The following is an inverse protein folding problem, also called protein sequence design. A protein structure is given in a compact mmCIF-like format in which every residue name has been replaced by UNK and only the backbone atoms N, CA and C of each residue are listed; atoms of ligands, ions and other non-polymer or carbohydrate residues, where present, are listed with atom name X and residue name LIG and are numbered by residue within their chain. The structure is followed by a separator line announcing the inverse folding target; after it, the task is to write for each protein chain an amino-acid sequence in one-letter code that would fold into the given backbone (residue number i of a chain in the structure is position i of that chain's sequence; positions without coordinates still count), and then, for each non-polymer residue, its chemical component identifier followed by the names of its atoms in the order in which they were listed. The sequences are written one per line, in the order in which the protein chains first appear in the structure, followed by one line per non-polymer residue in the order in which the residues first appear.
data_IF_118355739119
#
_entry.id   IF_118355739119
#
_cell.length_a   1.000
_cell.length_b   1.000
_cell.length_c   1.000
_cell.angle_alpha   90.00
_cell.angle_beta   90.00
_cell.angle_gamma   90.00
#
_symmetry.space_group_name_H-M   'P 1'
#
loop_
_entity.id
_entity.type
_entity.pdbx_description
1 polymer ?
#
# COMPACT_ATOMS: atom_id res chain seq x y z
N UNK A 1 -20.31 11.03 -3.12
CA UNK A 1 -19.85 9.72 -2.72
C UNK A 1 -19.30 10.42 -1.23
N UNK A 2 -19.06 10.27 -0.10
CA UNK A 2 -17.95 10.26 0.85
C UNK A 2 -16.85 9.12 0.92
N UNK A 3 -16.45 9.50 1.91
CA UNK A 3 -15.41 7.92 2.10
C UNK A 3 -15.29 6.97 2.68
N UNK A 4 -16.62 7.17 3.62
CA UNK A 4 -17.20 6.21 4.49
C UNK A 4 -18.33 5.57 3.55
N UNK A 5 -18.93 5.87 2.37
CA UNK A 5 -19.38 5.36 1.76
C UNK A 5 -18.92 4.16 0.62
N UNK A 6 -17.71 5.00 0.09
CA UNK A 6 -16.74 4.32 -0.86
C UNK A 6 -16.40 2.94 -0.54
N UNK A 7 -15.86 3.49 1.19
CA UNK A 7 -15.37 2.17 1.70
C UNK A 7 -16.25 0.98 1.89
N UNK A 8 -17.45 1.74 1.94
CA UNK A 8 -18.90 0.82 2.25
C UNK A 8 -19.27 -0.66 0.82
N UNK A 9 -19.16 0.39 -0.48
CA UNK A 9 -18.94 0.19 -1.58
C UNK A 9 -18.21 -1.07 -1.81
N UNK A 10 -17.11 -0.69 -1.56
CA UNK A 10 -15.58 -1.57 -1.85
C UNK A 10 -16.01 -3.15 -0.77
N UNK A 11 -16.28 -3.11 0.19
CA UNK A 11 -16.78 -3.79 1.94
C UNK A 11 -17.97 -4.94 1.20
N UNK A 12 -18.64 -4.30 0.81
CA UNK A 12 -20.17 -5.36 0.08
C UNK A 12 -19.98 -5.60 -1.41
N UNK A 13 -18.92 -5.41 -1.77
CA UNK A 13 -18.91 -5.59 -3.38
C UNK A 13 -18.42 -7.23 -3.85
N UNK A 14 -19.63 -7.97 -4.07
CA UNK A 14 -19.42 -9.67 -4.76
C UNK A 14 -18.39 -9.77 -5.59
N UNK A 15 -18.34 -8.88 -6.39
CA UNK A 15 -17.35 -8.85 -7.59
C UNK A 15 -15.69 -9.02 -6.88
N UNK A 16 -14.97 -7.81 -6.23
CA UNK A 16 -14.36 -7.68 -5.87
C UNK A 16 -14.12 -8.63 -4.44
N UNK A 17 -14.99 -9.40 -3.90
CA UNK A 17 -14.68 -10.49 -3.10
C UNK A 17 -14.23 -11.66 -3.86
N UNK A 18 -15.01 -12.20 -4.91
CA UNK A 18 -14.86 -13.21 -5.58
C UNK A 18 -13.38 -13.24 -6.82
N UNK A 19 -12.91 -11.58 -7.23
CA UNK A 19 -12.11 -11.62 -7.60
C UNK A 19 -10.83 -12.30 -6.43
N UNK A 20 -10.72 -11.48 -5.52
CA UNK A 20 -9.94 -11.62 -4.45
C UNK A 20 -9.63 -13.18 -3.91
N UNK A 21 -10.55 -13.72 -3.73
CA UNK A 21 -10.55 -15.11 -3.42
C UNK A 21 -10.37 -15.59 -4.40
N UNK A 22 -10.23 -15.89 -5.80
CA UNK A 22 -10.08 -16.71 -6.83
C UNK A 22 -8.35 -16.41 -6.73
N UNK A 23 -7.94 -14.89 -6.78
CA UNK A 23 -6.45 -14.77 -6.80
C UNK A 23 -5.97 -15.73 -5.88
N UNK A 24 -6.52 -15.24 -4.61
CA UNK A 24 -6.15 -15.94 -3.11
C UNK A 24 -5.55 -17.52 -3.58
N UNK A 25 -6.22 -18.13 -4.18
CA UNK A 25 -6.52 -19.64 -4.36
C UNK A 25 -4.96 -19.55 -5.50
N UNK A 26 -4.47 -19.08 -6.08
CA UNK A 26 -3.58 -19.21 -7.23
C UNK A 26 -2.21 -18.86 -6.12
N UNK A 27 -2.43 -17.97 -4.62
CA UNK A 27 -0.82 -18.13 -3.99
C UNK A 27 -0.58 -19.10 -3.31
N UNK A 28 0.53 -19.51 -2.97
CA UNK A 28 1.58 -20.20 -2.26
C UNK A 28 1.30 -20.02 -0.72
N UNK A 29 1.16 -18.95 -0.35
CA UNK A 29 1.06 -17.75 0.89
C UNK A 29 0.15 -18.67 2.10
N UNK A 30 0.48 -19.31 3.38
CA UNK A 30 -0.36 -19.73 4.24
C UNK A 30 -1.12 -18.50 4.78
N UNK A 31 -3.15 -18.24 5.24
CA UNK A 31 -3.02 -17.21 5.58
C UNK A 31 -3.01 -17.70 7.45
N UNK A 32 -3.11 -16.74 8.14
CA UNK A 32 -2.25 -16.38 9.77
C UNK A 32 -3.54 -17.14 10.23
N UNK A 33 -4.13 -17.98 10.97
CA UNK A 33 -4.82 -18.07 11.68
C UNK A 33 -5.32 -17.11 12.58
N UNK A 34 -6.13 -16.26 13.14
CA UNK A 34 -6.77 -15.33 13.54
C UNK A 34 -7.13 -16.31 14.70
N UNK A 35 -7.83 -17.41 14.81
CA UNK A 35 -8.58 -18.18 16.00
C UNK A 35 -7.84 -18.65 16.87
N UNK A 36 -6.64 -19.17 15.98
CA UNK A 36 -5.05 -19.74 17.09
C UNK A 36 -4.62 -18.74 17.45
N UNK A 37 -4.60 -17.16 17.53
CA UNK A 37 -4.51 -15.99 18.05
C UNK A 37 -2.71 -15.89 16.79
N UNK A 38 -2.48 -16.77 15.84
CA UNK A 38 -1.96 -15.55 14.85
C UNK A 38 -2.40 -14.63 14.31
N UNK A 39 -1.27 -13.20 14.36
CA UNK A 39 -1.74 -12.10 14.06
C UNK A 39 -0.80 -12.12 12.80
N UNK A 40 -1.15 -10.78 12.30
CA UNK A 40 -0.24 -10.65 10.92
C UNK A 40 0.52 -9.95 11.18
N UNK A 41 1.50 -9.72 11.09
CA UNK A 41 2.59 -8.88 11.11
C UNK A 41 3.35 -8.00 10.10
N UNK A 42 3.16 -7.01 10.59
CA UNK A 42 3.63 -6.01 9.58
C UNK A 42 2.67 -4.81 9.32
N UNK A 43 2.79 -3.55 8.07
CA UNK A 43 1.52 -3.14 8.02
C UNK A 43 1.73 -2.69 6.06
N UNK A 44 0.43 -2.28 5.70
CA UNK A 44 0.44 -2.13 4.11
C UNK A 44 0.24 -0.65 4.05
N UNK A 45 0.68 0.18 3.16
CA UNK A 45 0.53 1.19 3.34
C UNK A 45 0.84 1.48 1.52
N UNK A 46 -0.17 2.65 1.02
CA UNK A 46 -0.10 2.73 -0.27
C UNK A 46 0.64 4.15 -0.73
N UNK A 47 1.17 4.62 -1.64
CA UNK A 47 1.09 5.60 -2.43
C UNK A 47 0.45 5.65 -3.72
N UNK A 48 0.12 6.82 -4.02
CA UNK A 48 -0.62 7.24 -4.78
C UNK A 48 -0.13 8.82 -5.28
N UNK A 49 -0.11 8.89 -6.76
CA UNK A 49 0.15 10.56 -7.25
C UNK A 49 -1.15 10.93 -7.58
N UNK A 50 -1.61 12.18 -7.56
CA UNK A 50 -3.02 12.75 -7.93
C UNK A 50 -2.76 13.70 -8.81
N UNK A 51 -3.53 13.88 -9.68
CA UNK A 51 -3.57 14.68 -10.79
C UNK A 51 -2.94 15.85 -10.98
N UNK A 52 -2.75 16.49 -9.61
CA UNK A 52 -2.24 18.40 -9.83
C UNK A 52 -0.37 17.67 -9.51
N UNK A 53 -0.05 16.76 -9.09
CA UNK A 53 1.35 15.94 -8.84
C UNK A 53 1.50 15.54 -7.54
N UNK A 54 0.59 15.09 -6.44
CA UNK A 54 1.16 15.34 -5.01
C UNK A 54 0.75 14.40 -4.72
N UNK A 55 2.45 13.41 -3.82
CA UNK A 55 2.10 12.13 -3.06
C UNK A 55 1.75 12.18 -2.51
N UNK A 56 0.99 10.91 -2.22
CA UNK A 56 0.16 10.81 -0.80
C UNK A 56 0.13 9.54 -0.52
N UNK A 57 0.57 9.60 0.76
CA UNK A 57 0.31 7.82 1.55
C UNK A 57 -0.86 7.79 2.25
N UNK A 58 -1.33 6.67 1.99
CA UNK A 58 -2.40 6.37 2.59
C UNK A 58 -2.03 4.84 3.26
N UNK A 59 -2.58 5.17 4.35
CA UNK A 59 -2.53 3.63 5.83
C UNK A 59 -3.47 3.74 6.67
N UNK A 60 -4.18 2.64 6.60
CA UNK A 60 -5.31 2.73 7.29
C UNK A 60 -5.48 3.17 8.70
N UNK A 61 -4.41 2.85 9.64
CA UNK A 61 -4.50 3.19 10.84
C UNK A 61 -4.31 4.50 11.28
N UNK A 62 -4.33 5.54 10.06
CA UNK A 62 -4.18 7.36 10.09
C UNK A 62 -5.70 7.88 10.30
N UNK A 63 -6.09 8.72 10.65
CA UNK A 63 -7.21 9.81 10.50
C UNK A 63 -7.41 10.06 8.96
N UNK A 64 -6.47 9.62 7.67
CA UNK A 64 -6.23 10.69 6.92
C UNK A 64 -5.14 10.32 5.82
N UNK A 65 -5.41 10.73 4.51
CA UNK A 65 -3.94 10.66 3.79
C UNK A 65 -3.12 11.71 3.96
N UNK A 66 -1.85 11.60 3.99
CA UNK A 66 -0.91 12.14 4.39
C UNK A 66 0.06 12.47 2.88
N UNK A 67 0.39 13.99 2.69
CA UNK A 67 1.22 14.34 1.73
C UNK A 67 2.83 13.90 1.97
N UNK A 68 3.13 13.62 1.10
CA UNK A 68 4.91 13.06 0.84
C UNK A 68 5.61 13.79 0.76
N UNK A 69 4.88 14.27 -0.77
CA UNK A 69 6.11 15.72 -1.53
C UNK A 69 4.79 16.08 -2.85
N UNK A 70 6.25 17.05 -3.51
CA UNK A 70 5.07 16.78 -5.17
C UNK A 70 6.26 16.57 -5.90
N UNK A 71 5.21 15.63 -6.86
CA UNK A 71 6.56 14.95 -8.47
C UNK A 71 6.32 15.74 -9.38
N UNK A 72 7.20 15.68 -10.64
CA UNK A 72 6.44 16.49 -11.91
C UNK A 72 6.21 15.51 -12.45
N UNK A 73 5.60 16.03 -13.76
CA UNK A 73 5.01 14.71 -14.72
C UNK A 73 5.88 14.14 -15.37
N UNK A 74 7.09 14.48 -15.13
CA UNK A 74 8.06 13.04 -15.64
C UNK A 74 8.46 12.16 -14.59
N UNK A 75 8.49 12.26 -13.05
CA UNK A 75 8.74 11.81 -11.69
C UNK A 75 6.91 10.74 -11.42
N UNK A 76 7.27 9.63 -11.90
CA UNK A 76 6.16 8.68 -11.50
C UNK A 76 6.23 8.11 -9.90
N UNK A 77 5.31 7.28 -9.63
CA UNK A 77 5.83 6.57 -7.97
C UNK A 77 7.06 5.80 -7.73
N UNK A 78 7.73 5.27 -9.09
CA UNK A 78 8.82 4.38 -9.12
C UNK A 78 10.09 5.63 -9.20
N UNK A 79 9.89 6.53 -9.64
CA UNK A 79 10.74 7.67 -9.61
C UNK A 79 12.10 7.66 -8.30
N UNK A 80 13.25 8.29 -8.67
CA UNK A 80 13.96 8.35 -7.80
C UNK A 80 13.58 9.16 -6.52
N UNK A 81 13.05 10.21 -6.80
CA UNK A 81 12.40 11.46 -5.82
C UNK A 81 10.87 10.47 -5.20
N UNK A 82 9.92 9.72 -5.81
CA UNK A 82 8.87 9.10 -4.99
C UNK A 82 9.56 8.18 -3.99
N UNK A 83 10.42 7.42 -4.67
CA UNK A 83 11.10 6.28 -3.98
C UNK A 83 12.10 7.06 -2.13
N UNK A 84 12.48 7.88 -2.60
CA UNK A 84 13.18 9.07 -1.04
C UNK A 84 12.35 9.35 -0.73
N UNK A 85 10.44 9.97 -0.83
CA UNK A 85 9.71 10.52 -0.30
C UNK A 85 8.75 9.69 0.44
N UNK A 86 8.60 8.43 0.39
CA UNK A 86 7.50 7.26 0.69
C UNK A 86 8.54 6.00 0.63
N UNK A 87 8.44 4.83 0.03
CA UNK A 87 8.87 3.50 0.54
C UNK A 87 10.66 3.53 1.62
N UNK A 88 11.39 4.70 1.00
CA UNK A 88 12.66 4.90 1.37
C UNK A 88 12.61 5.27 3.00
N UNK A 89 12.14 5.96 3.32
CA UNK A 89 11.57 6.65 4.34
C UNK A 89 11.19 5.39 5.45
N UNK A 90 10.66 4.69 5.52
CA UNK A 90 10.79 3.46 5.87
C UNK A 90 11.64 2.09 6.22
N UNK A 91 12.37 2.23 5.27
CA UNK A 91 13.59 1.72 5.36
C UNK A 91 14.97 2.50 6.33
N UNK A 92 14.77 3.51 5.75
CA UNK A 92 16.20 4.45 6.48
C UNK A 92 15.42 4.27 8.11
N UNK A 93 14.28 4.50 8.72
CA UNK A 93 13.91 4.63 9.76
C UNK A 93 14.38 3.45 10.69
N UNK A 94 13.94 1.83 9.82
CA UNK A 94 14.46 0.71 10.42
C UNK A 94 15.79 0.97 10.75
N UNK A 95 16.87 1.21 9.81
CA UNK A 95 18.07 1.29 9.92
C UNK A 95 18.60 2.31 10.98
N UNK A 96 17.95 2.86 11.41
CA UNK A 96 18.15 4.54 12.18
C UNK A 96 17.43 3.41 13.89
N UNK A 97 16.71 2.71 13.82
CA UNK A 97 15.82 2.31 15.13
C UNK A 97 16.76 0.90 15.55
N UNK A 98 17.60 0.59 14.70
CA UNK A 98 18.21 -0.92 14.54
C UNK A 98 17.63 -2.28 15.24
N UNK A 99 16.30 -2.27 14.39
CA UNK A 99 15.15 -3.50 15.31
C UNK A 99 16.07 -4.68 13.91
N UNK A 100 16.43 -4.13 13.20
CA UNK A 100 16.88 -4.95 11.94
C UNK A 100 15.79 -5.29 11.13
N UNK A 101 14.81 -4.80 11.43
CA UNK A 101 13.59 -5.28 10.50
C UNK A 101 13.55 -4.59 9.11
N UNK A 102 13.95 -5.96 8.07
CA UNK A 102 14.41 -5.96 6.64
C UNK A 102 13.49 -6.93 5.88
N UNK A 103 12.35 -6.89 5.92
CA UNK A 103 11.30 -7.53 5.61
C UNK A 103 10.49 -6.62 4.86
N UNK A 104 11.08 -6.08 3.62
CA UNK A 104 10.20 -5.05 2.87
C UNK A 104 9.76 -5.46 1.57
N UNK A 105 8.37 -5.38 0.69
CA UNK A 105 8.06 -5.95 -0.13
C UNK A 105 7.26 -4.38 -0.71
N UNK A 106 7.30 -4.81 -1.86
CA UNK A 106 7.21 -3.88 -2.86
C UNK A 106 6.06 -4.03 -4.07
N UNK A 107 5.09 -3.38 -4.12
CA UNK A 107 4.26 -4.11 -5.42
C UNK A 107 3.68 -2.45 -6.38
N UNK A 108 4.03 -2.59 -7.49
CA UNK A 108 3.46 -1.57 -8.63
C UNK A 108 2.83 -1.78 -9.35
N UNK A 109 1.33 -0.95 -9.16
CA UNK A 109 0.43 -1.12 -10.47
C UNK A 109 0.85 0.01 -11.57
N UNK A 110 1.13 -0.40 -12.91
CA UNK A 110 1.19 -0.19 -13.94
C UNK A 110 0.92 -0.39 -15.07
N UNK A 111 0.63 0.30 -15.98
CA UNK A 111 0.05 -0.10 -17.37
C UNK A 111 1.09 -1.13 -18.12
N UNK A 112 0.08 -2.02 -18.56
CA UNK A 112 0.65 -3.59 -19.23
C UNK A 112 0.93 -2.91 -20.99
N UNK A 113 2.44 -2.58 -21.23
CA UNK A 113 2.92 -1.82 -22.44
C UNK A 113 2.87 -3.17 -23.49
N UNK A 114 1.98 -4.06 -23.42
CA UNK A 114 2.11 -5.18 -24.53
C UNK A 114 2.38 -4.60 -25.95
#
# INVERSE_FOLDING_TARGET
MNPTERAQLIYDSPELESAHFNAAKQGDSIAPDVHAGEDVEGAFVAFVKSEDGTMWELEGRRKGPVVRGTLGEDEDLLSAKAMELGPLTYVKREAKTGTGELRFSLLALAEDFE
#
